data_IF_696256047716
#
_entry.id   IF_696256047716
#
_cell.length_a   1.000
_cell.length_b   1.000
_cell.length_c   1.000
_cell.angle_alpha   90.00
_cell.angle_beta   90.00
_cell.angle_gamma   90.00
#
_symmetry.space_group_name_H-M   'P 1'
#
loop_
_entity.id
_entity.type
_entity.pdbx_description
1 polymer ?
#
# COMPACT_ATOMS: atom_id res chain seq x y z
N UNK A 1 -46.77 -46.23 61.96
CA UNK A 1 -45.41 -46.93 61.70
C UNK A 1 -45.73 -47.52 59.65
N UNK A 2 -45.24 -46.16 59.55
CA UNK A 2 -44.64 -46.51 58.14
C UNK A 2 -43.88 -46.00 57.10
N UNK A 3 -42.59 -47.11 56.91
CA UNK A 3 -41.39 -46.40 56.70
C UNK A 3 -41.52 -46.50 55.11
N UNK A 4 -41.38 -45.82 54.25
CA UNK A 4 -41.25 -45.73 53.30
C UNK A 4 -39.92 -45.07 52.69
N UNK A 5 -39.10 -46.55 52.47
CA UNK A 5 -37.94 -46.77 51.84
C UNK A 5 -37.70 -46.12 50.07
N UNK A 6 -37.23 -44.95 49.91
CA UNK A 6 -37.28 -44.56 48.20
C UNK A 6 -35.64 -44.75 48.08
N UNK A 7 -35.64 -45.98 47.68
CA UNK A 7 -34.41 -45.87 46.85
C UNK A 7 -34.31 -45.39 45.22
N UNK A 8 -33.42 -44.83 44.53
CA UNK A 8 -33.03 -43.74 43.77
C UNK A 8 -32.42 -43.31 43.63
N UNK A 9 -31.25 -44.17 43.63
CA UNK A 9 -30.07 -43.53 42.31
C UNK A 9 -28.92 -44.34 42.08
N UNK A 10 -28.94 -45.16 40.95
CA UNK A 10 -28.11 -45.87 39.88
C UNK A 10 -27.48 -45.49 38.61
N UNK A 11 -28.15 -44.47 38.10
CA UNK A 11 -27.54 -44.19 36.87
C UNK A 11 -27.37 -42.42 36.64
N UNK A 12 -27.05 -41.77 37.55
CA UNK A 12 -26.41 -40.52 37.61
C UNK A 12 -24.96 -40.62 37.17
N UNK A 13 -24.23 -41.70 37.50
CA UNK A 13 -22.82 -41.84 36.80
C UNK A 13 -22.21 -42.08 35.48
N UNK A 14 -23.46 -42.44 34.67
CA UNK A 14 -23.70 -43.07 33.26
C UNK A 14 -23.68 -41.29 32.25
N UNK A 15 -24.99 -40.26 33.14
CA UNK A 15 -24.96 -39.22 32.35
C UNK A 15 -24.14 -38.35 32.51
N UNK A 16 -22.98 -38.61 33.94
CA UNK A 16 -22.25 -37.76 34.35
C UNK A 16 -20.57 -38.00 33.15
N UNK A 17 -20.27 -39.26 32.43
CA UNK A 17 -19.62 -39.50 31.53
C UNK A 17 -19.51 -38.84 30.51
N UNK A 18 -20.89 -38.55 29.94
CA UNK A 18 -21.38 -38.51 28.67
C UNK A 18 -21.42 -36.47 28.88
N UNK A 19 -21.94 -36.10 30.14
CA UNK A 19 -21.65 -34.58 30.11
C UNK A 19 -20.02 -34.24 29.75
N UNK A 20 -19.47 -35.31 30.59
CA UNK A 20 -17.66 -34.21 30.24
C UNK A 20 -17.28 -35.02 29.25
N UNK A 21 -17.40 -35.71 28.26
CA UNK A 21 -17.57 -36.35 27.20
C UNK A 21 -17.51 -35.33 26.04
N UNK A 22 -19.02 -34.94 26.39
CA UNK A 22 -19.64 -33.77 25.52
C UNK A 22 -18.65 -32.24 25.57
N UNK A 23 -18.36 -31.99 26.98
CA UNK A 23 -17.74 -30.80 27.50
C UNK A 23 -16.44 -30.91 26.82
N UNK A 24 -15.58 -31.48 26.37
CA UNK A 24 -14.64 -32.20 25.67
C UNK A 24 -14.88 -32.53 24.54
N UNK A 25 -15.36 -32.50 23.27
CA UNK A 25 -15.86 -32.44 21.74
C UNK A 25 -16.04 -30.63 21.72
N UNK A 26 -16.66 -30.26 23.11
CA UNK A 26 -17.01 -28.99 22.38
C UNK A 26 -15.75 -28.15 22.77
N UNK A 27 -15.11 -28.56 23.52
CA UNK A 27 -13.96 -27.54 23.96
C UNK A 27 -12.82 -27.72 22.52
N UNK A 28 -12.63 -29.02 22.39
CA UNK A 28 -11.79 -29.40 21.34
C UNK A 28 -12.28 -28.82 19.71
N UNK A 29 -13.31 -29.10 19.60
CA UNK A 29 -13.57 -27.81 18.62
C UNK A 29 -13.73 -26.65 18.78
N UNK A 30 -14.70 -26.04 19.94
CA UNK A 30 -13.93 -24.14 20.30
C UNK A 30 -12.28 -24.04 20.18
N UNK A 31 -11.27 -24.91 20.88
CA UNK A 31 -10.02 -24.51 20.73
C UNK A 31 -9.35 -24.80 19.19
N UNK A 32 -9.99 -25.36 18.07
CA UNK A 32 -9.39 -25.92 16.85
C UNK A 32 -10.27 -24.24 15.85
N UNK A 33 -11.11 -23.92 15.97
CA UNK A 33 -11.93 -22.58 15.35
C UNK A 33 -11.39 -21.47 15.91
N UNK A 34 -10.47 -21.35 17.23
CA UNK A 34 -10.40 -20.77 17.65
C UNK A 34 -8.68 -20.48 16.84
N UNK A 35 -7.61 -21.54 16.92
CA UNK A 35 -6.83 -21.11 16.05
C UNK A 35 -6.48 -21.21 14.89
N UNK A 36 -7.57 -21.15 14.37
CA UNK A 36 -7.51 -21.53 12.65
C UNK A 36 -8.18 -20.15 12.31
N UNK A 37 -8.94 -19.23 13.13
CA UNK A 37 -9.32 -17.95 13.24
C UNK A 37 -7.79 -16.77 13.07
N UNK A 38 -7.13 -17.29 14.27
CA UNK A 38 -5.66 -16.46 14.56
C UNK A 38 -4.96 -17.07 13.63
N UNK A 39 -4.37 -18.10 13.03
CA UNK A 39 -3.73 -18.86 11.92
C UNK A 39 -4.07 -17.82 10.62
N UNK A 40 -5.50 -17.42 10.17
CA UNK A 40 -5.82 -17.07 9.12
C UNK A 40 -5.90 -15.17 9.39
N UNK A 41 -5.80 -14.92 10.21
CA UNK A 41 -5.62 -13.32 11.20
C UNK A 41 -3.81 -13.18 10.79
N UNK A 42 -2.86 -13.80 11.50
CA UNK A 42 -1.70 -13.94 10.90
C UNK A 42 -1.53 -13.58 9.36
N UNK A 43 -1.77 -14.59 8.62
CA UNK A 43 -1.94 -14.95 7.26
C UNK A 43 -2.12 -13.58 6.50
N UNK A 44 -3.37 -12.83 7.02
CA UNK A 44 -4.33 -11.81 6.48
C UNK A 44 -3.33 -10.50 6.65
N UNK A 45 -2.67 -10.56 8.00
CA UNK A 45 -2.01 -9.21 8.42
C UNK A 45 -0.41 -9.36 7.31
N UNK A 46 0.37 -10.45 7.30
CA UNK A 46 1.14 -10.74 6.37
C UNK A 46 0.96 -9.71 4.75
N UNK A 47 -0.21 -10.18 4.41
CA UNK A 47 -0.90 -9.73 3.20
C UNK A 47 -1.15 -8.35 2.67
N UNK A 48 -1.54 -7.84 4.31
CA UNK A 48 -1.48 -6.40 4.49
C UNK A 48 -0.19 -5.77 4.02
N UNK A 49 0.69 -6.24 5.01
CA UNK A 49 2.17 -5.29 5.14
C UNK A 49 2.41 -5.12 3.68
N UNK A 50 2.80 -6.45 2.50
CA UNK A 50 2.90 -6.92 1.76
C UNK A 50 2.56 -5.65 0.16
N UNK A 51 0.69 -5.65 0.68
CA UNK A 51 0.19 -4.93 -0.32
C UNK A 51 0.68 -3.37 0.07
N UNK A 52 0.88 -2.94 1.02
CA UNK A 52 1.21 -1.51 1.21
C UNK A 52 2.78 -1.50 1.22
N UNK A 53 3.49 -2.34 1.38
CA UNK A 53 4.90 -2.44 0.89
C UNK A 53 4.69 -1.68 -1.14
N UNK A 54 4.27 -2.89 -1.62
CA UNK A 54 3.71 -2.55 -2.87
C UNK A 54 2.80 -1.18 -3.40
N UNK A 55 2.08 -0.55 -2.55
CA UNK A 55 1.84 0.68 -2.87
C UNK A 55 2.67 1.85 -2.70
N UNK A 56 3.49 1.39 -1.62
CA UNK A 56 4.75 2.59 -1.70
C UNK A 56 5.52 2.61 -2.73
N UNK A 57 5.97 1.45 -3.23
CA UNK A 57 6.86 1.21 -4.08
C UNK A 57 6.38 1.51 -5.43
N UNK A 58 4.96 1.47 -5.97
CA UNK A 58 4.20 1.86 -6.89
C UNK A 58 3.99 3.28 -6.85
N UNK A 59 4.17 3.84 -6.07
CA UNK A 59 3.75 5.64 -5.84
C UNK A 59 5.69 6.10 -6.24
N UNK A 60 6.39 5.57 -5.39
CA UNK A 60 7.64 5.95 -5.78
C UNK A 60 8.22 6.37 -7.80
N UNK A 61 8.03 4.67 -8.04
CA UNK A 61 7.82 4.72 -9.20
C UNK A 61 6.89 5.44 -10.14
N UNK A 62 5.54 5.71 -9.80
CA UNK A 62 5.10 6.81 -10.48
C UNK A 62 5.35 8.19 -9.88
N UNK A 63 6.26 8.22 -9.14
CA UNK A 63 6.88 9.84 -8.83
C UNK A 63 7.93 9.80 -9.70
N UNK A 64 8.68 8.94 -9.93
CA UNK A 64 9.73 9.39 -11.43
C UNK A 64 9.05 9.90 -12.74
N UNK A 65 8.14 8.93 -12.71
CA UNK A 65 7.82 9.15 -14.31
C UNK A 65 7.05 10.25 -14.08
N UNK A 66 6.84 11.22 -13.33
CA UNK A 66 6.48 12.38 -12.95
C UNK A 66 7.12 13.65 -12.89
N UNK A 67 8.36 13.06 -12.39
CA UNK A 67 9.79 14.05 -12.31
C UNK A 67 10.34 13.85 -13.90
N UNK A 68 10.16 12.94 -14.53
CA UNK A 68 11.48 13.06 -15.55
C UNK A 68 10.11 13.36 -16.73
N UNK A 69 8.71 12.87 -16.53
CA UNK A 69 7.90 13.10 -17.57
C UNK A 69 8.21 11.68 -18.08
N UNK A 70 6.52 11.50 -19.00
CA UNK A 70 6.26 10.07 -19.33
C UNK A 70 7.86 9.66 -20.78
N UNK A 71 7.73 10.32 -21.73
CA UNK A 71 8.31 9.94 -22.72
C UNK A 71 9.60 10.25 -22.06
N UNK A 72 10.25 11.12 -21.42
CA UNK A 72 11.63 10.90 -20.71
C UNK A 72 12.08 9.81 -20.31
N UNK A 73 11.11 9.62 -19.63
CA UNK A 73 11.01 8.39 -18.61
C UNK A 73 11.74 7.10 -19.28
N UNK A 74 10.87 6.58 -20.64
CA UNK A 74 10.50 5.54 -21.67
C UNK A 74 12.38 6.00 -22.56
N UNK A 75 13.05 6.83 -22.43
CA UNK A 75 14.37 7.00 -22.97
C UNK A 75 15.18 6.46 -22.09
N UNK A 76 15.53 7.28 -20.66
CA UNK A 76 16.40 7.28 -19.49
C UNK A 76 16.49 5.80 -18.88
N UNK A 77 15.08 6.04 -18.07
CA UNK A 77 14.84 4.77 -17.21
C UNK A 77 14.54 3.71 -18.07
N UNK A 78 14.76 2.34 -16.98
CA UNK A 78 14.29 1.06 -17.54
C UNK A 78 12.86 1.08 -17.05
N UNK A 79 12.31 0.37 -17.71
CA UNK A 79 10.64 -0.11 -17.80
C UNK A 79 10.43 -1.32 -16.82
N UNK A 80 11.32 -1.85 -16.52
CA UNK A 80 11.12 -3.57 -16.06
C UNK A 80 12.36 -3.84 -15.33
N UNK A 81 11.95 -3.63 -14.07
CA UNK A 81 13.64 -4.08 -12.80
C UNK A 81 12.90 -4.75 -11.81
N UNK A 82 13.76 -5.24 -10.65
CA UNK A 82 13.82 -5.51 -9.22
C UNK A 82 14.12 -4.70 -8.47
N UNK A 83 13.68 -4.41 -7.56
CA UNK A 83 13.94 -3.29 -6.36
C UNK A 83 15.50 -3.70 -5.97
N UNK A 84 16.09 -2.36 -4.90
CA UNK A 84 17.20 -2.89 -4.20
C UNK A 84 17.35 -3.28 -2.52
N UNK A 85 17.70 -3.81 -2.08
CA UNK A 85 17.83 -4.31 -0.71
C UNK A 85 17.24 -2.79 -0.08
N UNK A 86 16.09 -3.13 0.77
CA UNK A 86 15.46 -4.67 1.52
C UNK A 86 14.13 -4.95 0.84
N UNK A 87 14.10 -4.36 -0.30
CA UNK A 87 13.10 -4.98 -1.27
C UNK A 87 12.69 -5.97 -2.31
N UNK A 88 13.98 -6.68 -2.34
CA UNK A 88 14.20 -7.34 -3.42
C UNK A 88 13.59 -8.75 -3.51
N UNK A 89 12.99 -9.26 -3.04
CA UNK A 89 11.26 -9.95 -3.59
C UNK A 89 10.46 -8.99 -3.82
N UNK A 90 10.54 -7.65 -4.55
CA UNK A 90 9.76 -7.15 -5.67
C UNK A 90 10.49 -6.82 -6.66
N UNK A 91 9.44 -7.04 -7.71
CA UNK A 91 10.16 -6.34 -9.16
C UNK A 91 8.81 -5.28 -9.51
N UNK A 92 8.91 -4.43 -10.67
CA UNK A 92 8.50 -3.70 -11.26
C UNK A 92 8.02 -3.61 -12.67
N UNK A 93 7.00 -3.29 -13.61
CA UNK A 93 6.96 -2.95 -14.43
C UNK A 93 6.22 -1.59 -14.68
N UNK A 94 6.55 -0.79 -15.81
CA UNK A 94 6.06 0.39 -16.19
C UNK A 94 5.53 0.51 -17.39
N UNK A 95 4.83 0.81 -17.45
CA UNK A 95 3.75 0.99 -19.13
C UNK A 95 3.33 2.13 -19.28
N UNK A 96 3.69 3.19 -20.40
CA UNK A 96 3.34 4.08 -20.35
C UNK A 96 2.95 4.04 -22.30
N UNK A 97 1.65 4.43 -22.37
CA UNK A 97 0.66 4.51 -23.74
C UNK A 97 0.81 6.02 -24.47
N UNK A 98 0.59 6.51 -25.28
CA UNK A 98 0.27 7.89 -25.45
C UNK A 98 -0.90 7.15 -26.69
N UNK A 99 -1.56 8.07 -25.87
CA UNK A 99 -3.19 7.71 -26.66
C UNK A 99 -3.61 8.70 -27.79
N UNK A 100 -2.51 10.30 -28.37
CA UNK A 100 -2.80 10.55 -29.10
C UNK A 100 -2.45 12.08 -29.02
N UNK A 101 -1.88 13.02 -29.82
CA UNK A 101 -1.10 14.17 -30.04
C UNK A 101 -2.17 15.71 -29.17
N UNK A 102 -1.65 15.49 -28.04
CA UNK A 102 -2.44 16.03 -26.98
C UNK A 102 -2.76 16.14 -25.86
N UNK A 103 -2.90 14.79 -26.00
CA UNK A 103 -3.88 13.84 -25.11
C UNK A 103 -2.74 13.38 -23.58
N UNK A 104 -3.45 13.11 -22.53
CA UNK A 104 -2.54 13.02 -21.58
C UNK A 104 -1.79 11.20 -21.76
N UNK A 105 -0.66 11.22 -21.25
CA UNK A 105 -0.01 9.73 -21.26
C UNK A 105 -0.84 8.93 -20.01
N UNK A 106 -1.42 7.72 -20.90
CA UNK A 106 -1.60 6.74 -19.89
C UNK A 106 -0.49 5.82 -19.07
N UNK A 107 -0.30 5.90 -18.03
CA UNK A 107 0.89 5.49 -17.39
C UNK A 107 0.21 4.25 -16.15
N UNK A 108 1.18 3.09 -16.37
CA UNK A 108 0.50 1.67 -15.81
C UNK A 108 1.47 1.18 -14.92
N UNK A 109 1.56 1.49 -13.63
CA UNK A 109 2.91 0.47 -12.84
C UNK A 109 2.31 -0.92 -12.02
N UNK A 110 2.72 -2.01 -12.39
CA UNK A 110 2.75 -2.98 -11.85
C UNK A 110 3.83 -3.33 -11.56
N UNK A 111 3.52 -4.13 -9.87
CA UNK A 111 4.59 -4.09 -8.76
C UNK A 111 4.37 -5.67 -8.29
N UNK A 112 5.13 -6.64 -8.53
CA UNK A 112 4.75 -8.17 -8.30
C UNK A 112 6.08 -8.58 -7.12
N UNK A 113 5.25 -9.36 -6.25
CA UNK A 113 6.20 -9.90 -5.21
C UNK A 113 6.42 -11.36 -4.95
N UNK A 114 4.90 -11.83 -5.77
CA UNK A 114 4.76 -13.66 -5.61
C UNK A 114 4.31 -14.22 -6.97
N UNK A 115 4.61 -15.28 -6.97
CA UNK A 115 4.81 -16.41 -7.96
C UNK A 115 3.26 -16.39 -8.76
N UNK A 116 2.62 -16.35 -7.78
CA UNK A 116 1.23 -16.37 -8.18
C UNK A 116 0.45 -15.36 -8.46
N UNK A 117 1.12 -14.89 -8.66
CA UNK A 117 0.60 -13.43 -10.14
C UNK A 117 -0.35 -12.25 -9.18
N UNK A 118 0.27 -12.13 -8.00
CA UNK A 118 -0.29 -11.38 -7.35
C UNK A 118 0.61 -9.99 -7.79
N UNK A 119 0.05 -8.84 -8.10
CA UNK A 119 0.10 -7.89 -8.34
C UNK A 119 -0.45 -6.57 -7.87
N UNK A 120 0.21 -5.55 -7.63
CA UNK A 120 -0.57 -4.09 -7.58
C UNK A 120 -0.22 -3.44 -8.29
N UNK A 121 -1.17 -3.06 -8.87
CA UNK A 121 -1.45 -1.70 -9.78
C UNK A 121 -1.94 -0.53 -9.67
N UNK A 122 -1.23 0.97 -10.12
CA UNK A 122 -1.31 1.87 -10.00
C UNK A 122 -1.41 2.61 -11.52
N UNK A 123 -2.54 3.39 -11.83
CA UNK A 123 -2.86 3.70 -13.05
C UNK A 123 -3.00 5.25 -12.62
N UNK A 124 -2.35 5.99 -13.78
CA UNK A 124 -2.41 7.42 -13.94
C UNK A 124 -2.58 7.98 -15.34
N UNK A 125 -2.86 9.39 -15.52
CA UNK A 125 -2.72 10.12 -16.78
C UNK A 125 -2.11 11.46 -16.43
N UNK A 126 -1.09 11.34 -17.13
CA UNK A 126 0.51 12.50 -16.92
C UNK A 126 -0.32 13.21 -18.36
N UNK A 127 -0.47 14.41 -18.64
CA UNK A 127 0.25 14.86 -19.26
C UNK A 127 1.58 15.04 -19.68
N UNK A 128 1.81 15.81 -20.89
CA UNK A 128 3.03 15.50 -21.87
C UNK A 128 3.36 16.82 -20.91
N UNK A 129 4.74 16.81 -20.73
CA UNK A 129 5.48 18.50 -20.61
C UNK A 129 6.41 18.99 -22.15
N UNK A 130 5.33 20.37 -21.70
CA UNK A 130 5.49 21.29 -22.78
C UNK A 130 7.00 22.15 -22.53
N UNK A 131 8.23 21.24 -22.35
CA UNK A 131 9.39 21.88 -21.95
C UNK A 131 8.91 22.68 -21.05
N UNK A 132 10.05 23.74 -19.95
CA UNK A 132 10.16 24.53 -19.73
C UNK A 132 10.25 25.76 -20.80
N UNK A 133 9.61 26.69 -20.37
CA UNK A 133 9.53 28.01 -21.50
C UNK A 133 10.93 28.28 -21.16
N UNK A 134 11.74 28.99 -22.35
CA UNK A 134 13.23 29.74 -21.92
C UNK A 134 13.02 30.49 -21.44
N UNK A 135 13.83 29.59 -20.61
CA UNK A 135 14.57 30.74 -19.47
C UNK A 135 14.96 32.17 -20.15
N UNK A 136 14.57 33.31 -19.51
CA UNK A 136 15.10 34.90 -20.59
C UNK A 136 17.09 34.41 -19.63
N UNK A 137 17.75 34.52 -20.50
CA UNK A 137 19.08 34.50 -20.44
C UNK A 137 19.45 35.43 -19.22
N UNK A 138 18.95 36.76 -18.94
CA UNK A 138 18.66 37.99 -18.53
C UNK A 138 17.94 37.60 -17.37
N UNK A 139 18.20 37.23 -16.13
CA UNK A 139 17.54 37.19 -14.57
C UNK A 139 17.31 38.48 -13.92
N UNK A 140 18.18 39.40 -14.81
CA UNK A 140 18.78 40.90 -13.77
C UNK A 140 17.75 41.53 -13.80
N UNK A 141 16.84 42.24 -12.77
CA UNK A 141 16.20 43.40 -13.08
C UNK A 141 16.34 44.29 -14.32
N UNK A 142 15.60 44.76 -15.12
CA UNK A 142 16.06 45.61 -16.11
C UNK A 142 16.73 47.25 -15.15
N UNK A 143 16.21 47.27 -14.62
CA UNK A 143 16.67 48.63 -13.69
C UNK A 143 17.62 48.25 -12.24
N UNK A 144 18.68 48.82 -12.13
CA UNK A 144 19.06 48.85 -11.42
C UNK A 144 18.27 49.37 -10.05
N UNK A 145 18.25 48.46 -9.36
CA UNK A 145 17.81 48.35 -7.28
C UNK A 145 18.12 49.94 -7.22
N UNK A 146 17.46 50.97 -6.91
CA UNK A 146 17.71 52.06 -7.19
C UNK A 146 17.54 52.50 -4.85
N UNK A 147 18.77 52.67 -4.74
CA UNK A 147 18.63 52.17 -3.13
C UNK A 147 18.52 53.29 -2.29
N UNK A 148 19.00 54.41 -3.21
CA UNK A 148 18.98 55.99 -2.59
C UNK A 148 17.16 55.97 -2.63
N UNK A 149 16.49 56.26 -3.49
CA UNK A 149 15.25 56.71 -3.33
C UNK A 149 14.93 56.13 -1.82
N UNK A 150 15.41 54.70 -1.36
CA UNK A 150 14.93 54.59 -0.10
C UNK A 150 15.49 55.14 1.21
N UNK A 151 16.61 56.34 0.75
CA UNK A 151 17.03 57.10 2.02
C UNK A 151 16.29 59.15 1.88
N UNK A 152 15.53 59.48 0.58
CA UNK A 152 15.20 60.28 0.61
C UNK A 152 13.58 60.02 1.07
N UNK A 153 13.03 59.01 1.01
CA UNK A 153 11.74 59.10 1.49
C UNK A 153 11.21 59.67 3.29
N UNK A 154 12.66 59.04 3.98
CA UNK A 154 12.56 58.93 5.34
C UNK A 154 12.98 59.88 5.74
N UNK A 155 13.70 61.61 5.25
CA UNK A 155 14.27 62.56 5.11
C UNK A 155 13.01 63.65 5.58
N UNK A 156 11.37 63.22 4.86
CA UNK A 156 10.62 64.19 4.65
C UNK A 156 9.67 63.97 5.44
N UNK A 157 9.70 63.94 6.83
CA UNK A 157 8.36 63.99 8.07
C UNK A 157 8.97 64.83 9.14
#
# INVERSE_FOLDING_TARGET
>A
MISIHTSRSRNRHGVALVEVILAALLLGIGLSVALSLASTSIARQRLGEQNLVAAWLADEQMSLVVMDGPEMYLQNQQTTGQFEPPFEDYSYEVIVKHVGDWEPYEVTVFIDWDEKRRFFQLESLIAPRQGEPEEPEDRRPLEAIDREAIYYEDIIE
#
